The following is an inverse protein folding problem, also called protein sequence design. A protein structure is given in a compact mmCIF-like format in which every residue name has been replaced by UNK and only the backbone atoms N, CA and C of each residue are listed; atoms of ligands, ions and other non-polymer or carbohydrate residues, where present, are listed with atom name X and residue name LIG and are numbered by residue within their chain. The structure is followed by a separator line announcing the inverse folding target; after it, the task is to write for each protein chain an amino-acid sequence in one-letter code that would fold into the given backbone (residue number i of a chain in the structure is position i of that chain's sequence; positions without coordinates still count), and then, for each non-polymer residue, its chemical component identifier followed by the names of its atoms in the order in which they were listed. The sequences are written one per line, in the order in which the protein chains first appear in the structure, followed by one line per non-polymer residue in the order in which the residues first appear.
data_IF_498814394964
#
_entry.id   IF_498814394964
#
_cell.length_a   1.000
_cell.length_b   1.000
_cell.length_c   1.000
_cell.angle_alpha   90.00
_cell.angle_beta   90.00
_cell.angle_gamma   90.00
#
_symmetry.space_group_name_H-M   'P 1'
#
loop_
_entity.id
_entity.type
_entity.pdbx_description
1 polymer ?
#
# COMPACT_ATOMS: atom_id res chain seq x y z
N UNK A 1 3.75 -15.47 6.89
CA UNK A 1 3.56 -16.85 5.92
C UNK A 1 3.89 -18.08 6.43
N UNK A 2 2.76 -19.42 5.86
CA UNK A 2 3.07 -20.29 5.97
C UNK A 2 4.66 -20.85 5.78
N UNK A 3 4.88 -21.93 6.96
CA UNK A 3 6.40 -22.21 6.35
C UNK A 3 6.75 -22.71 4.90
N UNK A 4 5.98 -23.59 4.82
CA UNK A 4 6.50 -24.41 3.22
C UNK A 4 6.10 -23.40 2.14
N UNK A 5 5.37 -22.24 2.26
CA UNK A 5 5.18 -21.35 0.90
C UNK A 5 5.72 -20.98 0.33
N UNK A 6 6.36 -20.68 -0.70
CA UNK A 6 7.10 -20.13 -1.30
C UNK A 6 6.58 -18.98 -2.67
N UNK A 7 7.43 -17.94 -2.84
CA UNK A 7 6.56 -17.19 -4.01
C UNK A 7 7.68 -16.90 -5.23
N UNK A 8 7.42 -16.63 -6.30
CA UNK A 8 8.02 -16.58 -7.70
C UNK A 8 7.59 -15.75 -8.93
N UNK A 9 8.35 -15.19 -9.93
CA UNK A 9 8.00 -15.45 -10.75
C UNK A 9 8.16 -15.63 -11.52
N UNK A 10 6.93 -16.77 -12.20
CA UNK A 10 7.81 -17.95 -13.51
C UNK A 10 7.25 -17.37 -14.82
N UNK A 11 6.64 -16.49 -14.77
CA UNK A 11 6.47 -16.21 -16.33
C UNK A 11 7.27 -16.54 -17.36
N UNK A 12 8.84 -15.94 -17.23
CA UNK A 12 9.78 -16.14 -18.32
C UNK A 12 9.67 -17.48 -18.97
N UNK A 13 9.82 -18.28 -17.85
CA UNK A 13 10.15 -19.66 -17.87
C UNK A 13 8.64 -20.55 -18.71
N UNK A 14 7.39 -19.65 -19.36
CA UNK A 14 6.73 -20.08 -19.99
C UNK A 14 6.72 -18.96 -21.53
N UNK A 15 7.92 -18.02 -21.19
CA UNK A 15 7.53 -17.34 -22.74
C UNK A 15 6.75 -16.00 -22.38
N UNK A 16 6.54 -15.58 -21.40
CA UNK A 16 5.82 -14.25 -21.31
C UNK A 16 6.33 -13.91 -20.05
N UNK A 17 6.21 -12.55 -19.69
CA UNK A 17 6.21 -11.63 -18.76
C UNK A 17 5.31 -11.73 -17.75
N UNK A 18 5.86 -11.16 -16.42
CA UNK A 18 5.33 -10.63 -15.15
C UNK A 18 4.80 -9.64 -15.76
N UNK A 19 3.13 -9.75 -15.81
CA UNK A 19 2.21 -8.60 -16.23
C UNK A 19 1.21 -7.70 -15.33
N UNK A 20 1.28 -8.06 -13.97
CA UNK A 20 0.61 -7.63 -12.91
C UNK A 20 1.48 -6.36 -12.30
N UNK A 21 2.37 -5.79 -12.84
CA UNK A 21 3.49 -4.80 -12.16
C UNK A 21 4.54 -6.04 -10.91
N UNK A 22 4.75 -7.37 -11.29
CA UNK A 22 5.46 -7.48 -9.71
C UNK A 22 6.66 -7.10 -10.06
N UNK A 23 7.19 -6.96 -10.89
CA UNK A 23 8.85 -6.89 -11.13
C UNK A 23 8.86 -5.06 -10.77
N UNK A 24 8.19 -4.06 -11.05
CA UNK A 24 8.10 -2.77 -10.04
C UNK A 24 7.91 -2.78 -8.64
N UNK A 25 6.97 -3.68 -8.27
CA UNK A 25 6.25 -4.16 -6.87
C UNK A 25 7.21 -4.12 -6.29
N UNK A 26 7.91 -5.63 -6.23
CA UNK A 26 9.04 -6.02 -5.50
C UNK A 26 10.04 -5.35 -5.50
N UNK A 27 10.23 -4.43 -6.58
CA UNK A 27 11.55 -3.86 -6.53
C UNK A 27 11.72 -2.93 -5.70
N UNK A 28 10.83 -2.55 -5.30
CA UNK A 28 10.55 -1.88 -3.89
C UNK A 28 10.61 -2.46 -2.60
N UNK A 29 10.57 -3.88 -2.31
CA UNK A 29 10.73 -4.53 -1.13
C UNK A 29 11.62 -5.55 -1.53
N UNK A 30 12.48 -6.01 -2.11
CA UNK A 30 13.29 -7.03 -2.04
C UNK A 30 14.26 -6.56 -2.95
N UNK A 31 15.97 -6.96 -2.50
CA UNK A 31 16.81 -6.72 -3.15
C UNK A 31 16.72 -6.97 -4.93
N UNK A 32 17.46 -6.18 -5.92
CA UNK A 32 17.65 -6.72 -6.77
C UNK A 32 17.85 -7.92 -7.05
N UNK A 33 19.21 -8.63 -7.15
CA UNK A 33 19.40 -9.77 -7.11
C UNK A 33 18.33 -10.78 -6.88
N UNK A 34 17.63 -10.86 -5.46
CA UNK A 34 16.74 -12.06 -5.26
C UNK A 34 15.59 -11.80 -6.77
N UNK A 35 15.22 -10.73 -6.41
CA UNK A 35 14.07 -10.54 -7.69
C UNK A 35 14.86 -10.71 -9.22
N UNK A 36 15.90 -11.21 -9.68
CA UNK A 36 16.63 -11.58 -10.67
C UNK A 36 16.72 -12.76 -10.61
N UNK A 37 16.71 -13.49 -9.39
CA UNK A 37 16.67 -14.82 -9.19
C UNK A 37 15.62 -15.65 -9.32
N UNK A 38 14.59 -14.67 -8.90
CA UNK A 38 12.90 -15.06 -9.14
C UNK A 38 12.40 -15.48 -10.63
N UNK A 39 13.01 -13.94 -11.22
CA UNK A 39 12.19 -13.42 -12.63
C UNK A 39 13.29 -14.27 -13.71
N UNK A 40 14.27 -14.05 -13.64
CA UNK A 40 14.91 -14.62 -15.07
C UNK A 40 15.31 -15.68 -14.65
N UNK A 41 15.71 -16.48 -13.61
CA UNK A 41 16.17 -17.94 -13.37
C UNK A 41 15.09 -19.09 -13.20
N UNK A 42 13.75 -18.11 -12.83
CA UNK A 42 12.41 -19.24 -11.97
C UNK A 42 12.75 -19.56 -10.97
N UNK A 43 13.71 -19.00 -9.93
CA UNK A 43 13.79 -19.49 -8.54
C UNK A 43 12.86 -19.19 -7.56
N UNK A 44 12.62 -20.26 -6.70
CA UNK A 44 11.22 -19.83 -5.94
C UNK A 44 12.26 -19.48 -4.47
N UNK A 45 11.38 -17.91 -4.05
CA UNK A 45 11.69 -17.15 -2.56
C UNK A 45 10.79 -18.68 -1.36
N UNK A 46 11.53 -18.92 -0.39
CA UNK A 46 10.80 -20.01 0.38
C UNK A 46 10.58 -18.72 1.91
N UNK A 47 9.37 -19.22 2.61
CA UNK A 47 9.52 -18.60 3.37
C UNK A 47 10.19 -17.59 4.37
N UNK A 48 10.90 -18.45 5.14
CA UNK A 48 12.50 -18.56 5.35
C UNK A 48 13.23 -17.07 5.04
N UNK A 49 13.86 -17.04 4.04
CA UNK A 49 14.23 -16.51 2.96
C UNK A 49 13.30 -14.73 3.01
N UNK A 50 11.91 -15.13 2.43
CA UNK A 50 11.22 -13.91 2.80
C UNK A 50 11.11 -13.37 4.11
N UNK A 51 11.44 -13.94 5.30
CA UNK A 51 11.47 -12.98 6.24
C UNK A 51 12.73 -12.86 6.78
N UNK A 52 13.91 -13.32 6.66
CA UNK A 52 15.26 -12.83 6.60
C UNK A 52 15.46 -11.38 5.81
N UNK A 53 14.88 -11.57 4.44
CA UNK A 53 14.94 -10.14 3.82
C UNK A 53 14.14 -9.34 4.63
N UNK A 54 13.14 -9.16 5.48
CA UNK A 54 12.20 -7.95 5.14
C UNK A 54 10.98 -7.89 4.33
N UNK A 55 11.07 -9.23 3.82
CA UNK A 55 10.08 -8.80 2.59
C UNK A 55 8.32 -9.48 3.27
N UNK A 56 8.55 -10.40 4.11
CA UNK A 56 7.16 -11.06 5.10
C UNK A 56 7.71 -10.91 6.73
N UNK A 57 6.34 -10.36 7.44
CA UNK A 57 6.84 -9.75 8.76
C UNK A 57 6.67 -10.96 9.69
N UNK A 58 6.07 -11.52 9.44
CA UNK A 58 6.35 -13.23 10.59
C UNK A 58 5.66 -14.17 9.41
N UNK A 59 6.36 -15.52 10.05
CA UNK A 59 6.35 -17.11 9.66
C UNK A 59 5.37 -17.89 10.33
N UNK A 60 4.68 -18.29 10.04
CA UNK A 60 3.54 -18.77 11.18
C UNK A 60 2.84 -20.43 10.55
N UNK A 61 2.75 -21.39 11.58
CA UNK A 61 1.65 -22.31 10.85
C UNK A 61 0.38 -22.44 10.68
N UNK A 62 -0.02 -21.17 11.30
CA UNK A 62 -0.99 -20.47 11.05
C UNK A 62 -1.39 -19.42 10.96
N UNK A 63 -1.03 -18.91 9.45
CA UNK A 63 -0.96 -17.26 9.61
C UNK A 63 -1.90 -16.55 9.40
N UNK A 64 -3.15 -16.96 8.83
CA UNK A 64 -4.52 -16.44 9.30
C UNK A 64 -4.61 -15.74 10.75
N UNK A 65 -4.79 -16.68 11.61
CA UNK A 65 -4.83 -16.24 12.65
C UNK A 65 -3.61 -15.29 13.12
N UNK A 66 -2.00 -15.29 12.90
CA UNK A 66 -1.28 -14.27 13.35
C UNK A 66 -1.59 -13.18 12.52
N UNK A 67 -1.97 -13.12 11.57
CA UNK A 67 -2.59 -11.84 11.08
C UNK A 67 -3.58 -11.23 11.76
N UNK A 68 -4.64 -11.71 12.09
CA UNK A 68 -5.51 -11.39 12.55
C UNK A 68 -5.51 -11.08 13.85
N UNK A 69 -4.40 -11.36 14.63
CA UNK A 69 -3.91 -10.96 16.49
C UNK A 69 -3.17 -9.53 15.53
N UNK A 70 -2.34 -9.26 14.92
CA UNK A 70 -1.54 -8.55 14.99
C UNK A 70 -2.75 -6.95 14.26
N UNK A 71 -3.84 -7.71 13.65
CA UNK A 71 -4.87 -6.58 12.93
C UNK A 71 -5.74 -5.97 14.37
N UNK A 72 -6.04 -6.86 15.30
CA UNK A 72 -6.93 -6.59 16.03
C UNK A 72 -5.79 -5.78 16.88
N UNK A 73 -4.36 -5.23 16.94
CA UNK A 73 -3.95 -4.31 17.54
C UNK A 73 -4.06 -2.88 16.68
N UNK A 74 -5.00 -2.51 16.13
CA UNK A 74 -5.11 -1.66 14.86
C UNK A 74 -6.19 -0.95 15.10
N UNK A 75 -7.24 -1.71 16.33
CA UNK A 75 -8.76 -1.54 17.02
C UNK A 75 -8.21 -0.56 18.20
N UNK A 76 -7.14 -0.37 18.43
CA UNK A 76 -7.04 0.28 19.95
C UNK A 76 -6.69 1.94 19.15
N UNK A 77 -6.00 2.03 17.71
CA UNK A 77 -5.63 2.91 17.87
C UNK A 77 -6.83 4.13 16.73
N UNK A 78 -6.48 5.15 16.54
CA UNK A 78 -7.05 6.26 15.72
C UNK A 78 -7.32 5.98 14.26
N UNK A 79 -8.21 5.37 13.35
CA UNK A 79 -7.93 5.26 12.09
C UNK A 79 -7.82 5.80 11.40
N UNK A 80 -7.98 7.30 11.20
CA UNK A 80 -7.47 9.11 10.34
C UNK A 80 -5.87 8.42 10.47
N UNK A 81 -5.49 8.48 11.63
CA UNK A 81 -4.18 8.40 11.66
C UNK A 81 -3.58 7.23 11.03
N UNK A 82 -4.03 6.06 11.04
CA UNK A 82 -3.36 4.65 10.77
C UNK A 82 -3.74 4.85 8.91
N UNK A 83 -4.80 5.61 8.65
CA UNK A 83 -4.44 6.10 6.86
C UNK A 83 -3.67 6.90 6.87
N UNK A 84 -3.47 8.39 7.27
CA UNK A 84 -2.62 8.68 7.02
C UNK A 84 -1.48 8.53 6.80
N UNK A 85 -0.49 7.61 8.06
CA UNK A 85 0.65 7.54 8.38
C UNK A 85 1.11 6.02 7.03
N UNK A 86 0.43 5.45 6.59
CA UNK A 86 -0.07 4.48 5.40
C UNK A 86 0.15 4.94 4.17
N UNK A 87 -0.34 5.93 4.08
CA UNK A 87 0.09 6.94 2.26
C UNK A 87 1.36 7.61 2.72
N UNK A 88 1.83 8.51 3.99
CA UNK A 88 3.32 8.83 4.04
C UNK A 88 4.00 8.06 3.66
N UNK A 89 4.20 6.44 4.26
CA UNK A 89 5.21 5.35 4.10
C UNK A 89 5.30 4.85 2.23
N UNK A 90 3.91 4.70 1.47
CA UNK A 90 4.00 4.37 0.30
C UNK A 90 4.74 6.11 -0.32
N UNK A 91 4.50 6.93 -0.34
CA UNK A 91 4.80 8.14 -0.75
C UNK A 91 6.55 8.28 -0.57
N UNK A 92 7.12 7.60 0.31
CA UNK A 92 8.37 7.48 0.89
C UNK A 92 8.75 6.74 0.04
N UNK A 93 8.37 5.82 -0.39
CA UNK A 93 9.09 4.84 -1.25
C UNK A 93 8.94 5.10 -2.89
N UNK A 94 8.41 5.58 -3.39
CA UNK A 94 7.85 6.28 -4.54
C UNK A 94 6.52 4.93 -5.15
N UNK A 95 5.52 4.58 -4.06
CA UNK A 95 4.24 4.09 -4.64
C UNK A 95 2.99 5.13 -3.86
N UNK A 96 1.84 5.15 -5.08
CA UNK A 96 0.92 5.81 -4.65
C UNK A 96 0.96 7.38 -4.68
N UNK A 97 2.56 7.61 -4.82
CA UNK A 97 2.25 9.67 -4.44
C UNK A 97 0.88 10.26 -5.42
N UNK A 98 0.58 10.17 -6.64
CA UNK A 98 -0.40 11.02 -6.91
C UNK A 98 -1.81 10.96 -5.93
N UNK A 99 -2.19 9.86 -5.44
CA UNK A 99 -3.32 9.14 -4.75
C UNK A 99 -3.07 9.94 -3.13
N UNK A 100 -2.09 9.73 -2.62
CA UNK A 100 -1.68 10.63 -1.12
C UNK A 100 -2.11 11.79 -1.76
N UNK A 101 -1.83 12.73 -2.76
CA UNK A 101 -1.73 14.24 -3.18
C UNK A 101 -3.77 14.69 -2.88
N UNK A 102 -4.19 13.45 -3.93
CA UNK A 102 -5.39 13.46 -4.17
C UNK A 102 -6.05 13.40 -2.71
N UNK A 103 -5.68 12.66 -1.96
CA UNK A 103 -6.50 12.19 -0.66
C UNK A 103 -6.13 13.20 0.71
N UNK A 104 -4.98 13.84 0.38
CA UNK A 104 -4.67 14.71 1.74
C UNK A 104 -5.29 16.11 0.82
N UNK A 105 -5.12 16.49 -0.71
CA UNK A 105 -5.97 17.69 -1.33
C UNK A 105 -7.51 17.67 -0.59
N UNK A 106 -8.05 16.60 -1.03
CA UNK A 106 -9.33 16.56 -0.59
C UNK A 106 -9.69 16.48 0.83
N UNK A 107 -8.90 15.71 1.88
CA UNK A 107 -9.15 15.96 3.23
C UNK A 107 -8.87 17.61 3.84
N UNK A 108 -7.75 18.29 3.74
CA UNK A 108 -7.52 19.74 3.59
C UNK A 108 -8.74 20.23 3.55
N UNK A 109 -9.07 20.66 2.24
CA UNK A 109 -10.48 21.17 1.67
C UNK A 109 -11.93 20.66 2.56
N UNK A 110 -12.36 19.91 2.66
CA UNK A 110 -12.96 19.20 3.11
C UNK A 110 -13.61 19.96 4.63
N UNK A 111 -12.52 19.76 5.53
CA UNK A 111 -12.60 20.67 6.70
C UNK A 111 -12.79 22.08 6.56
N UNK A 112 -12.76 22.95 5.64
CA UNK A 112 -13.25 24.13 5.23
C UNK A 112 -14.40 24.67 5.31
N UNK A 113 -14.69 26.00 6.21
CA UNK A 113 -16.24 26.63 6.25
C UNK A 113 -16.39 26.80 4.45
N UNK A 114 -15.74 27.28 3.89
CA UNK A 114 -15.21 27.39 2.43
C UNK A 114 -15.71 26.47 1.93
N UNK A 115 -15.74 25.03 1.71
CA UNK A 115 -16.24 24.00 1.39
C UNK A 115 -17.49 23.51 1.55
N UNK A 116 -18.06 24.07 2.67
CA UNK A 116 -19.46 24.32 3.26
C UNK A 116 -20.54 25.37 2.35
N UNK A 117 -19.78 26.22 2.45
CA UNK A 117 -20.22 27.59 1.93
C UNK A 117 -20.64 27.39 0.58
N UNK A 118 -19.84 26.67 -0.50
CA UNK A 118 -19.92 26.24 -1.89
C UNK A 118 -20.69 25.20 -2.07
N UNK A 119 -20.80 24.24 -1.25
CA UNK A 119 -21.70 22.99 -1.18
C UNK A 119 -23.49 23.94 -1.24
N UNK A 120 -23.57 24.40 -0.11
CA UNK A 120 -25.25 25.67 0.03
C UNK A 120 -25.46 26.30 -0.60
N UNK A 121 -24.17 27.28 -1.69
CA UNK A 121 -24.43 28.44 -2.53
C UNK A 121 -24.98 27.49 -3.97
N UNK A 122 -24.03 26.37 -4.51
CA UNK A 122 -24.70 25.42 -5.50
C UNK A 122 -26.44 24.86 -5.05
N UNK A 123 -26.57 24.77 -4.17
CA UNK A 123 -27.71 23.99 -3.99
C UNK A 123 -28.74 25.52 -3.95
N UNK A 124 -28.24 26.13 -3.26
CA UNK A 124 -29.29 27.60 -3.50
C UNK A 124 -29.37 28.26 -4.47
N UNK A 125 -28.41 27.91 -5.50
CA UNK A 125 -28.32 28.57 -6.86
C UNK A 125 -27.88 30.48 -6.36
N UNK A 126 -27.02 30.64 -6.11
CA UNK A 126 -26.42 31.62 -5.59
C UNK A 126 -25.04 31.87 -5.84
N UNK A 127 -24.59 33.19 -5.82
CA UNK A 127 -23.35 33.29 -5.80
C UNK A 127 -22.86 32.88 -4.46
N UNK A 128 -21.10 32.11 -4.20
CA UNK A 128 -20.92 31.63 -2.77
C UNK A 128 -20.13 33.22 -2.14
N UNK A 129 -19.72 32.95 -0.90
CA UNK A 129 -18.78 34.17 -0.38
C UNK A 129 -17.74 33.49 0.42
N UNK A 130 -16.74 32.97 -0.30
CA UNK A 130 -15.30 32.82 -0.02
C UNK A 130 -14.59 33.41 0.88
N UNK A 131 -13.77 32.87 2.28
CA UNK A 131 -13.03 33.68 2.53
C UNK A 131 -11.78 32.69 3.05
N UNK A 132 -11.38 31.91 3.00
CA UNK A 132 -10.38 31.29 3.23
C UNK A 132 -10.11 30.61 4.41
N UNK A 133 -11.16 29.99 4.73
CA UNK A 133 -11.17 29.78 6.43
C UNK A 133 -12.06 28.53 6.30
#
# INVERSE_FOLDING_TARGET
MAPKATLGLPEAQVGIVPGWSGTQRLARLLPEPVLKEMTLFGRRLSAERAHALGYVAEVADDPQTAALEIARGLLNAAPRAHEVAKYQIHAAVGEDRAAMIEALGGGMIAATKDKAEGVAAFSEKRKPDFKGR
#
